data_IF_733714174257
#
_entry.id   IF_733714174257
#
_cell.length_a   1.000
_cell.length_b   1.000
_cell.length_c   1.000
_cell.angle_alpha   90.00
_cell.angle_beta   90.00
_cell.angle_gamma   90.00
#
_symmetry.space_group_name_H-M   'P 1'
#
loop_
_entity.id
_entity.type
_entity.pdbx_description
1 polymer ?
#
# COMPACT_ATOMS: atom_id res chain seq x y z
N UNK A 1 -8.17 7.85 -2.43
CA UNK A 1 -7.49 6.68 -2.09
C UNK A 1 -7.63 6.05 -1.31
N UNK A 2 -7.31 4.95 -0.89
CA UNK A 2 -6.99 4.05 0.63
C UNK A 2 -6.29 3.25 0.17
N UNK A 3 -4.86 3.03 1.57
CA UNK A 3 -4.25 1.76 1.48
C UNK A 3 -4.46 1.00 2.60
N UNK A 4 -4.54 -0.52 2.54
CA UNK A 4 -4.49 -1.36 3.50
C UNK A 4 -3.61 -2.29 3.79
N UNK A 5 -2.83 -2.20 4.58
CA UNK A 5 -1.88 -3.65 4.99
C UNK A 5 -2.61 -4.93 5.23
N UNK A 6 -2.44 -5.92 4.64
CA UNK A 6 -2.95 -7.66 4.85
C UNK A 6 -1.88 -8.27 5.32
N UNK A 7 -2.35 -9.00 6.39
CA UNK A 7 -1.11 -9.84 6.81
C UNK A 7 -1.18 -10.98 6.03
N UNK A 8 0.15 -11.60 5.76
CA UNK A 8 0.05 -12.74 5.19
C UNK A 8 0.08 -13.85 6.35
N UNK A 9 -0.14 -15.52 5.93
CA UNK A 9 0.08 -16.72 6.93
C UNK A 9 0.74 -17.35 6.50
N UNK A 10 1.31 -17.85 6.51
CA UNK A 10 2.47 -18.90 7.02
C UNK A 10 4.10 -18.72 5.76
N UNK A 11 3.64 -19.01 4.60
CA UNK A 11 4.55 -18.81 3.69
C UNK A 11 4.50 -17.64 2.81
N UNK A 12 3.01 -17.19 2.65
CA UNK A 12 2.26 -16.11 2.18
C UNK A 12 3.06 -14.73 2.88
N UNK A 13 3.53 -13.83 1.97
CA UNK A 13 4.13 -12.62 2.37
C UNK A 13 2.41 -11.91 2.82
N UNK A 14 3.59 -10.63 3.57
CA UNK A 14 2.32 -9.33 3.84
C UNK A 14 2.41 -8.81 2.75
N UNK A 15 0.50 -8.05 2.10
CA UNK A 15 0.51 -7.60 1.13
C UNK A 15 0.31 -6.34 1.58
N UNK A 16 0.42 -4.85 0.65
CA UNK A 16 -0.14 -3.66 0.67
C UNK A 16 -1.19 -3.61 -0.81
N UNK A 17 -2.18 -3.44 -0.28
CA UNK A 17 -3.85 -2.76 -1.14
C UNK A 17 -3.88 -1.44 -1.56
N UNK A 18 -3.87 -0.54 -2.41
CA UNK A 18 -4.26 0.43 -2.87
C UNK A 18 -5.46 0.56 -3.47
N UNK A 19 -6.38 0.90 -3.28
CA UNK A 19 -8.23 1.13 -3.66
C UNK A 19 -8.04 2.47 -4.18
N UNK A 20 -9.36 3.00 -4.76
CA UNK A 20 -9.52 4.12 -5.34
C UNK A 20 -10.81 4.55 -4.63
N UNK A 21 -11.37 5.82 -4.40
CA UNK A 21 -12.35 6.33 -3.80
C UNK A 21 -13.89 5.31 -3.75
N UNK A 22 -13.69 4.46 -4.93
CA UNK A 22 -14.99 3.48 -5.23
C UNK A 22 -14.94 1.94 -4.92
N UNK A 23 -13.44 2.26 -3.78
CA UNK A 23 -12.93 0.92 -3.23
C UNK A 23 -12.51 -0.06 -4.30
N UNK A 24 -12.55 0.24 -5.38
CA UNK A 24 -11.45 -1.10 -6.71
C UNK A 24 -10.21 -0.77 -6.40
N UNK A 25 -9.91 -2.11 -6.25
CA UNK A 25 -8.32 -2.77 -6.02
C UNK A 25 -7.60 -2.05 -7.46
N UNK A 26 -6.52 -0.96 -7.43
CA UNK A 26 -5.51 -0.57 -8.20
C UNK A 26 -4.63 -0.82 -8.26
N UNK A 27 -3.61 -1.16 -7.00
CA UNK A 27 -2.47 -1.57 -6.86
C UNK A 27 -2.35 -2.63 -5.75
N UNK A 28 -1.62 -3.65 -6.02
CA UNK A 28 -1.40 -5.12 -5.03
C UNK A 28 0.13 -5.52 -4.97
N UNK A 29 1.16 -5.07 -4.26
CA UNK A 29 2.38 -5.69 -3.92
C UNK A 29 2.48 -6.11 -2.56
N UNK A 30 3.58 -6.51 -2.53
CA UNK A 30 4.25 -7.18 -1.34
C UNK A 30 4.92 -6.17 -0.34
N UNK A 31 4.57 -6.07 1.07
CA UNK A 31 4.73 -4.94 2.25
C UNK A 31 6.49 -4.81 2.11
N UNK A 32 7.19 -5.99 1.75
CA UNK A 32 8.86 -6.15 2.01
C UNK A 32 9.27 -5.70 0.78
N UNK A 33 8.56 -5.15 -0.27
CA UNK A 33 9.14 -4.74 -1.43
C UNK A 33 7.98 -3.95 -2.35
N UNK A 34 8.53 -2.46 -1.75
CA UNK A 34 7.72 -1.16 -2.03
C UNK A 34 7.59 -1.17 -3.39
N UNK A 35 6.90 -0.30 -3.73
CA UNK A 35 6.21 -0.67 -5.47
C UNK A 35 7.61 0.20 -6.30
N UNK A 36 8.11 -0.34 -7.03
CA UNK A 36 8.99 0.08 -8.24
C UNK A 36 8.55 1.10 -9.29
N UNK A 37 7.15 1.45 -9.18
CA UNK A 37 6.53 2.47 -10.00
C UNK A 37 5.52 2.77 -9.79
N UNK A 38 5.48 3.50 -8.00
CA UNK A 38 4.85 4.83 -7.96
C UNK A 38 3.91 5.67 -8.71
N UNK A 39 4.81 6.29 -9.52
CA UNK A 39 4.55 7.36 -10.56
C UNK A 39 3.53 6.86 -11.49
N UNK A 40 2.78 5.12 -11.53
CA UNK A 40 1.90 5.11 -12.03
C UNK A 40 0.50 5.36 -11.31
N UNK A 41 0.62 5.53 -10.04
CA UNK A 41 -0.72 6.04 -9.17
C UNK A 41 -0.47 7.75 -8.90
N UNK A 42 0.43 8.07 -9.48
CA UNK A 42 0.36 9.56 -9.07
C UNK A 42 1.49 10.20 -7.99
N UNK A 43 2.00 9.12 -7.35
CA UNK A 43 2.98 9.01 -5.63
C UNK A 43 4.39 9.53 -6.78
N UNK A 44 4.28 10.14 -7.63
CA UNK A 44 6.10 10.62 -8.47
C UNK A 44 6.62 11.54 -6.62
N UNK A 45 7.76 10.85 -6.51
CA UNK A 45 9.00 11.17 -5.43
C UNK A 45 8.45 10.96 -4.64
N UNK A 46 7.27 10.46 -3.92
CA UNK A 46 6.88 10.31 -2.30
C UNK A 46 6.85 8.37 -2.07
N UNK A 47 8.19 7.74 -2.53
CA UNK A 47 8.19 6.85 -2.47
C UNK A 47 9.04 6.42 -1.23
N UNK A 48 9.63 7.25 -0.48
CA UNK A 48 9.90 7.30 0.92
C UNK A 48 9.11 7.68 1.91
N UNK A 49 7.97 8.69 1.47
CA UNK A 49 6.80 8.35 2.65
C UNK A 49 5.79 7.83 2.15
N UNK A 50 5.93 6.85 1.26
CA UNK A 50 4.80 5.41 1.34
C UNK A 50 5.77 4.37 1.95
N UNK A 51 7.46 4.45 2.22
CA UNK A 51 7.19 3.15 2.54
C UNK A 51 7.22 3.20 4.25
N UNK A 52 7.42 4.82 4.84
CA UNK A 52 7.24 5.07 6.08
C UNK A 52 5.84 4.79 6.61
N UNK A 53 5.33 5.56 5.63
CA UNK A 53 3.44 4.81 5.79
C UNK A 53 3.10 3.28 5.79
N UNK A 54 3.75 2.25 5.07
CA UNK A 54 3.87 1.33 5.07
C UNK A 54 4.49 0.74 6.27
N UNK A 55 5.28 1.22 7.04
CA UNK A 55 5.89 0.61 8.19
C UNK A 55 5.10 0.95 9.56
N UNK A 56 4.25 2.36 9.34
CA UNK A 56 3.86 2.32 10.56
C UNK A 56 2.26 2.03 10.39
N UNK A 57 1.98 0.93 9.28
CA UNK A 57 0.11 1.11 9.21
C UNK A 57 0.08 -0.35 9.90
N UNK A 58 -0.88 -0.38 10.86
CA UNK A 58 -1.53 -1.71 11.20
C UNK A 58 -2.11 -2.29 10.45
N UNK A 59 -1.89 -3.76 10.40
CA UNK A 59 -2.85 -4.71 9.91
C UNK A 59 -4.52 -5.13 9.91
N UNK A 60 -4.73 -5.19 8.23
CA UNK A 60 -6.73 -4.86 8.73
C UNK A 60 -7.14 -3.47 8.66
N UNK A 61 -6.23 -2.40 8.89
CA UNK A 61 -7.03 -0.85 8.81
C UNK A 61 -6.78 -0.31 7.34
N UNK A 62 -8.10 0.09 6.93
CA UNK A 62 -8.16 0.94 5.82
C UNK A 62 -8.33 2.09 5.92
N UNK A 63 -7.33 2.98 5.54
CA UNK A 63 -6.56 4.14 6.08
C UNK A 63 -6.90 4.94 4.75
N UNK A 64 -7.25 6.22 4.19
CA UNK A 64 -7.31 7.11 3.43
C UNK A 64 -5.62 7.28 3.01
N UNK A 65 -5.60 7.11 1.62
CA UNK A 65 -4.06 7.52 1.14
C UNK A 65 -3.98 9.22 0.81
N UNK A 66 -3.89 9.91 1.85
CA UNK A 66 -3.36 11.16 1.59
C UNK A 66 -1.68 11.47 1.88
N UNK A 67 -1.31 11.41 0.58
CA UNK A 67 0.36 11.77 -0.13
C UNK A 67 0.36 12.53 -0.75
#
# INVERSE_FOLDING_TARGET
MYIIKVKGKAKIPDYIQIRDENFVLVAYFRADRPLKKVEKFGLEGKEKELEALIQGLPFGKLQKLDL
#
